data_IF_408643045050
#
_entry.id   IF_408643045050
#
_cell.length_a   1.000
_cell.length_b   1.000
_cell.length_c   1.000
_cell.angle_alpha   90.00
_cell.angle_beta   90.00
_cell.angle_gamma   90.00
#
_symmetry.space_group_name_H-M   'P 1'
#
loop_
_entity.id
_entity.type
_entity.pdbx_description
1 polymer ?
#
# COMPACT_ATOMS: atom_id res chain seq x y z
N UNK A 1 -8.60 -29.72 51.84
CA UNK A 1 -7.74 -29.66 49.84
C UNK A 1 -9.00 -29.15 49.08
N UNK A 2 -9.09 -27.24 49.14
CA UNK A 2 -10.08 -26.97 48.40
C UNK A 2 -9.22 -26.76 47.16
N UNK A 3 -9.84 -27.23 45.97
CA UNK A 3 -9.83 -26.50 44.32
C UNK A 3 -10.21 -25.15 44.58
N UNK A 4 -9.44 -24.22 44.27
CA UNK A 4 -9.93 -22.99 43.75
C UNK A 4 -9.97 -22.96 42.19
N UNK A 5 -10.93 -22.80 41.70
CA UNK A 5 -11.16 -22.85 40.69
C UNK A 5 -11.17 -21.32 39.95
N UNK A 6 -10.39 -20.58 39.01
CA UNK A 6 -10.12 -19.40 38.93
C UNK A 6 -11.01 -19.22 37.56
N UNK A 7 -12.48 -18.47 37.86
CA UNK A 7 -13.43 -17.68 36.91
C UNK A 7 -12.38 -16.53 36.35
N UNK A 8 -11.87 -17.39 35.02
CA UNK A 8 -11.51 -16.42 33.28
C UNK A 8 -12.75 -15.02 33.77
N UNK A 9 -12.56 -13.97 34.06
CA UNK A 9 -13.28 -12.84 33.27
C UNK A 9 -12.71 -12.68 32.17
N UNK A 10 -13.75 -13.23 30.71
CA UNK A 10 -13.28 -12.83 30.12
C UNK A 10 -14.08 -11.32 29.57
N UNK A 11 -13.67 -10.27 29.42
CA UNK A 11 -14.51 -8.81 28.91
C UNK A 11 -14.26 -9.36 27.63
N UNK A 12 -15.45 -9.90 27.11
CA UNK A 12 -15.83 -9.64 25.33
C UNK A 12 -16.53 -7.83 25.34
N UNK A 13 -15.93 -7.12 24.97
CA UNK A 13 -16.53 -5.77 24.59
C UNK A 13 -16.95 -5.97 23.04
N UNK A 14 -18.28 -6.30 23.15
CA UNK A 14 -19.07 -6.30 21.95
C UNK A 14 -18.76 -5.58 21.27
N UNK A 15 -18.52 -5.73 20.07
CA UNK A 15 -18.30 -5.15 18.97
C UNK A 15 -19.95 -4.60 18.17
N UNK A 16 -20.70 -3.54 18.14
CA UNK A 16 -21.91 -3.66 17.62
C UNK A 16 -22.00 -2.91 16.50
N UNK A 17 -22.20 -3.97 15.65
CA UNK A 17 -22.33 -3.50 14.40
C UNK A 17 -23.81 -2.79 13.74
N UNK A 18 -23.66 -1.83 13.90
CA UNK A 18 -25.26 -1.21 13.35
C UNK A 18 -25.11 -0.99 12.15
N UNK A 19 -26.20 -2.01 11.53
CA UNK A 19 -26.82 -1.68 10.22
C UNK A 19 -27.25 -0.23 9.89
N UNK A 20 -26.49 0.48 8.95
CA UNK A 20 -26.81 2.01 8.70
C UNK A 20 -27.90 1.43 7.85
N UNK A 21 -28.98 2.02 7.52
CA UNK A 21 -30.03 1.97 6.52
C UNK A 21 -29.16 2.36 5.04
N UNK A 22 -29.57 1.37 4.05
CA UNK A 22 -29.57 1.64 2.46
C UNK A 22 -30.34 3.03 2.24
N UNK A 23 -29.55 4.01 1.92
CA UNK A 23 -30.39 5.03 1.19
C UNK A 23 -30.25 4.60 -0.63
N UNK A 24 -31.41 4.73 -0.79
CA UNK A 24 -31.01 4.68 -2.69
C UNK A 24 -30.67 6.35 -2.80
N UNK A 25 -29.45 6.66 -3.02
CA UNK A 25 -29.41 7.76 -3.94
C UNK A 25 -29.42 7.79 -5.76
N UNK A 26 -30.03 8.34 -6.08
CA UNK A 26 -30.44 9.03 -7.69
C UNK A 26 -29.31 8.97 -8.15
N UNK A 27 -28.36 7.85 -8.98
CA UNK A 27 -27.11 8.19 -9.77
C UNK A 27 -26.57 9.31 -10.71
N UNK A 28 -27.27 10.09 -10.39
CA UNK A 28 -27.10 11.34 -11.06
C UNK A 28 -25.46 12.13 -10.23
N UNK A 29 -24.57 12.27 -10.96
CA UNK A 29 -23.40 12.91 -11.05
C UNK A 29 -22.97 13.20 -9.67
N UNK A 30 -22.48 12.27 -8.81
CA UNK A 30 -21.84 12.38 -7.62
C UNK A 30 -20.33 13.34 -8.51
N UNK A 31 -20.28 14.59 -8.18
CA UNK A 31 -19.28 15.42 -8.24
C UNK A 31 -18.17 15.41 -7.35
N UNK A 32 -16.94 14.71 -7.95
CA UNK A 32 -15.43 14.82 -7.43
C UNK A 32 -14.84 15.98 -7.10
N UNK A 33 -14.70 16.67 -6.06
CA UNK A 33 -13.74 17.71 -6.11
C UNK A 33 -12.01 17.02 -5.64
N UNK A 34 -11.12 17.38 -6.33
CA UNK A 34 -9.32 17.08 -6.13
C UNK A 34 -9.27 18.02 -4.49
N UNK A 35 -8.43 16.87 -3.32
CA UNK A 35 -7.76 17.73 -2.26
C UNK A 35 -6.09 17.46 -2.79
N UNK A 36 -5.73 16.73 -3.30
CA UNK A 36 -4.17 16.51 -3.56
C UNK A 36 -4.08 15.02 -3.65
N UNK A 37 -3.22 14.23 -4.58
CA UNK A 37 -2.95 13.50 -4.61
C UNK A 37 -3.69 12.38 -5.23
N UNK A 38 -4.20 12.59 -5.88
CA UNK A 38 -5.58 11.69 -6.68
C UNK A 38 -6.23 11.12 -5.39
N UNK A 39 -6.79 12.20 -3.93
CA UNK A 39 -7.27 12.00 -3.35
C UNK A 39 -8.22 13.18 -3.22
N UNK A 40 -9.93 12.70 -3.97
CA UNK A 40 -10.73 13.21 -3.96
C UNK A 40 -11.82 13.25 -2.34
N UNK A 41 -12.87 14.48 -2.30
CA UNK A 41 -13.95 13.73 -2.22
C UNK A 41 -15.27 14.62 -2.69
N UNK A 42 -16.64 14.15 -2.07
CA UNK A 42 -17.48 14.07 -2.54
C UNK A 42 -18.53 15.66 -2.08
N UNK A 43 -19.35 16.02 -2.32
CA UNK A 43 -20.67 17.32 -1.66
C UNK A 43 -20.44 16.76 -0.25
N UNK A 44 -20.94 15.19 0.33
CA UNK A 44 -20.89 14.70 1.82
C UNK A 44 -19.59 14.44 2.57
N UNK A 45 -18.53 14.46 1.83
CA UNK A 45 -17.16 14.47 2.62
C UNK A 45 -16.77 13.11 2.97
N UNK A 46 -17.13 12.09 2.17
CA UNK A 46 -16.60 10.99 1.59
C UNK A 46 -15.77 11.25 0.79
N UNK A 47 -14.34 10.08 0.93
CA UNK A 47 -12.94 10.44 -0.06
C UNK A 47 -13.39 9.27 -0.73
N UNK A 48 -12.23 9.53 -1.69
CA UNK A 48 -12.13 8.39 -2.86
C UNK A 48 -10.51 8.84 -3.74
N UNK A 49 -9.82 7.98 -3.76
CA UNK A 49 -8.84 7.62 -4.67
C UNK A 49 -8.93 7.60 -6.07
N UNK A 50 -8.51 8.22 -7.00
CA UNK A 50 -8.61 8.32 -8.30
C UNK A 50 -7.42 7.62 -8.71
N UNK A 51 -8.15 6.73 -9.50
CA UNK A 51 -7.11 5.70 -10.49
C UNK A 51 -7.75 5.43 -12.09
N UNK A 52 -6.96 5.22 -12.99
CA UNK A 52 -7.01 4.74 -14.47
C UNK A 52 -7.55 3.07 -14.51
N UNK A 53 -8.83 2.83 -14.95
CA UNK A 53 -8.88 1.81 -15.48
C UNK A 53 -8.46 1.78 -16.88
N UNK A 54 -7.27 0.75 -17.40
CA UNK A 54 -7.41 0.85 -18.51
C UNK A 54 -7.14 -0.52 -19.23
N UNK A 55 -8.44 -0.99 -18.92
CA UNK A 55 -9.20 -2.56 -19.07
C UNK A 55 -9.21 -2.63 -20.30
N UNK A 56 -9.55 -1.29 -20.96
CA UNK A 56 -9.69 -0.94 -22.58
C UNK A 56 -8.50 0.21 -22.74
N UNK A 57 -7.27 0.19 -23.25
CA UNK A 57 -6.12 0.88 -23.34
C UNK A 57 -7.14 2.02 -24.26
N UNK A 58 -8.06 1.67 -25.60
CA UNK A 58 -8.43 2.94 -26.25
C UNK A 58 -9.32 3.53 -25.65
N UNK A 59 -10.22 3.36 -24.55
CA UNK A 59 -10.82 3.43 -23.90
C UNK A 59 -10.56 3.68 -22.39
N UNK A 60 -9.47 4.74 -21.59
CA UNK A 60 -9.64 5.02 -20.52
C UNK A 60 -10.50 5.45 -19.84
N UNK A 61 -10.50 4.77 -18.74
CA UNK A 61 -11.97 5.55 -17.50
C UNK A 61 -10.74 5.73 -16.22
N UNK A 62 -11.66 6.67 -15.82
CA UNK A 62 -11.15 7.15 -14.14
C UNK A 62 -12.58 6.10 -13.54
N UNK A 63 -11.89 5.61 -12.41
CA UNK A 63 -12.46 5.00 -11.23
C UNK A 63 -11.94 6.31 -10.16
N UNK A 64 -13.06 5.96 -9.31
CA UNK A 64 -12.87 6.52 -7.83
C UNK A 64 -13.15 5.78 -6.58
N UNK A 65 -11.82 5.05 -6.10
CA UNK A 65 -12.17 3.78 -5.66
C UNK A 65 -12.23 4.40 -3.63
N UNK A 66 -13.61 4.10 -3.28
CA UNK A 66 -13.92 4.30 -1.53
C UNK A 66 -13.00 3.55 -0.89
N UNK A 67 -12.20 2.82 -1.01
CA UNK A 67 -12.22 1.46 -0.23
C UNK A 67 -11.05 1.35 -0.49
N UNK A 68 -10.27 1.05 1.21
CA UNK A 68 -8.86 1.31 1.47
C UNK A 68 -8.83 -0.73 2.41
N UNK A 69 -7.88 -0.94 1.64
CA UNK A 69 -7.66 -2.70 1.93
C UNK A 69 -6.62 -2.94 3.25
N UNK A 70 -6.51 -4.05 4.14
CA UNK A 70 -5.90 -3.86 4.88
C UNK A 70 -5.68 -3.02 5.92
N UNK A 71 -7.05 -2.25 6.25
CA UNK A 71 -6.93 -1.34 7.18
C UNK A 71 -7.72 -1.75 8.06
N UNK A 72 -8.06 -2.87 8.37
CA UNK A 72 -8.73 -3.34 9.71
C UNK A 72 -7.95 -4.97 9.99
N UNK A 73 -7.30 -5.17 10.69
CA UNK A 73 -6.68 -6.35 11.22
C UNK A 73 -7.68 -7.33 11.93
N UNK A 74 -8.80 -7.09 12.47
CA UNK A 74 -9.39 -8.19 12.85
C UNK A 74 -10.71 -8.60 12.16
N UNK A 75 -10.40 -7.83 11.14
CA UNK A 75 -11.70 -8.48 9.34
C UNK A 75 -10.84 -9.35 8.85
N UNK A 76 -10.66 -10.89 9.13
CA UNK A 76 -10.10 -11.48 8.35
C UNK A 76 -10.97 -11.88 7.31
N UNK A 77 -12.16 -12.00 7.42
CA UNK A 77 -13.39 -12.07 6.88
C UNK A 77 -13.57 -11.08 5.20
N UNK A 78 -13.65 -10.09 5.22
CA UNK A 78 -13.76 -8.97 4.43
C UNK A 78 -12.09 -8.54 3.43
N UNK A 79 -11.36 -9.45 3.79
CA UNK A 79 -9.97 -8.46 3.85
C UNK A 79 -9.40 -7.27 4.12
N UNK A 80 -9.94 -6.82 5.47
CA UNK A 80 -9.75 -5.80 6.23
C UNK A 80 -10.05 -4.85 5.67
N UNK A 81 -11.25 -4.80 4.71
CA UNK A 81 -11.52 -3.45 4.10
C UNK A 81 -12.23 -2.81 5.11
N UNK A 82 -12.31 -1.42 4.59
CA UNK A 82 -12.99 -0.33 5.30
C UNK A 82 -13.45 1.03 3.96
N UNK A 83 -13.68 1.91 4.68
CA UNK A 83 -13.80 3.09 3.71
C UNK A 83 -12.45 4.16 3.98
N UNK A 84 -12.17 4.81 3.07
CA UNK A 84 -11.01 5.87 3.15
C UNK A 84 -11.62 6.90 3.91
N UNK A 85 -12.25 7.53 3.90
CA UNK A 85 -13.18 8.26 4.98
C UNK A 85 -12.77 8.00 6.42
N UNK A 86 -13.12 6.81 6.46
CA UNK A 86 -12.52 5.90 8.10
C UNK A 86 -11.27 5.78 8.28
N UNK A 87 -10.26 6.11 7.78
CA UNK A 87 -9.21 5.60 7.58
C UNK A 87 -7.64 6.69 7.17
N UNK A 88 -8.02 7.20 5.90
CA UNK A 88 -7.34 9.07 6.12
C UNK A 88 -7.56 9.82 6.83
N UNK A 89 -6.52 10.55 6.88
CA UNK A 89 -6.09 12.06 7.77
C UNK A 89 -5.95 12.38 6.24
N UNK A 90 -7.03 13.07 5.80
CA UNK A 90 -7.07 13.98 4.55
C UNK A 90 -6.26 14.84 3.95
N UNK A 91 -5.77 15.72 5.79
CA UNK A 91 -5.03 16.96 5.72
C UNK A 91 -3.66 16.60 5.44
N UNK A 92 -3.12 15.40 6.10
CA UNK A 92 -2.07 14.96 6.34
C UNK A 92 -1.88 14.20 5.04
N UNK A 93 -2.00 13.97 4.71
CA UNK A 93 -2.29 12.81 3.07
C UNK A 93 -1.22 13.37 1.98
N UNK A 94 -0.03 12.62 1.99
CA UNK A 94 0.38 12.99 0.11
C UNK A 94 1.25 11.90 -0.38
N UNK A 95 1.47 11.81 -1.49
CA UNK A 95 2.55 10.99 -2.55
C UNK A 95 3.46 11.04 -1.81
N UNK A 96 4.52 9.75 -1.64
CA UNK A 96 5.78 10.30 -1.47
C UNK A 96 6.94 9.98 -2.48
N UNK A 97 6.60 8.80 -3.25
CA UNK A 97 7.05 8.29 -4.23
C UNK A 97 6.54 7.21 -4.98
N UNK A 98 6.44 7.04 -6.62
CA UNK A 98 5.90 5.51 -7.13
C UNK A 98 4.66 5.50 -6.57
N UNK A 99 4.54 4.54 -5.77
CA UNK A 99 3.15 3.73 -5.16
C UNK A 99 3.09 4.20 -3.75
N UNK A 100 4.01 4.69 -3.57
CA UNK A 100 4.12 4.99 -1.68
C UNK A 100 3.29 6.32 -1.10
N UNK A 101 2.37 6.09 -0.23
CA UNK A 101 1.76 7.62 -0.01
C UNK A 101 1.80 7.05 1.63
N UNK A 102 1.28 8.32 2.27
CA UNK A 102 1.11 8.39 3.47
C UNK A 102 0.41 9.65 4.15
N UNK A 103 -0.24 9.56 5.34
CA UNK A 103 -0.71 10.43 6.13
C UNK A 103 0.01 10.50 7.45
N UNK A 104 -0.25 11.57 8.66
CA UNK A 104 0.39 11.26 9.90
C UNK A 104 0.57 10.02 10.48
N UNK A 105 -0.56 9.10 9.91
CA UNK A 105 -0.84 7.75 11.08
C UNK A 105 -0.78 6.52 10.17
N UNK A 106 -0.26 6.83 8.94
CA UNK A 106 -0.12 5.53 7.99
C UNK A 106 0.82 5.74 6.92
N UNK A 107 1.06 4.47 6.39
CA UNK A 107 1.70 4.02 5.02
C UNK A 107 1.00 3.50 4.75
N UNK A 108 0.80 3.68 3.05
CA UNK A 108 -0.02 3.49 1.88
C UNK A 108 0.82 2.82 0.30
N UNK A 109 0.19 1.74 0.13
CA UNK A 109 0.79 1.17 -1.41
C UNK A 109 -0.60 1.09 -2.00
N UNK A 110 -0.54 1.76 -3.13
CA UNK A 110 -1.47 1.92 -4.65
C UNK A 110 -0.58 0.75 -5.55
N UNK A 111 -1.71 -0.45 -5.62
CA UNK A 111 -0.90 -1.50 -6.65
C UNK A 111 -1.52 -1.17 -8.17
N UNK A 112 -1.06 -0.44 -8.78
CA UNK A 112 -1.31 -0.28 -10.05
C UNK A 112 -1.87 -1.51 -10.79
N UNK A 113 -3.08 -1.61 -11.61
CA UNK A 113 -3.18 -3.25 -12.35
C UNK A 113 -4.33 -2.38 -13.64
N UNK A 114 -4.66 -3.20 -14.18
CA UNK A 114 -5.05 -2.42 -15.68
C UNK A 114 -6.65 -2.07 -15.33
N UNK A 115 -7.21 -2.86 -14.31
CA UNK A 115 -8.66 -2.57 -13.84
C UNK A 115 -8.78 -1.03 -13.33
N UNK A 116 -7.34 -0.39 -12.68
CA UNK A 116 -7.48 0.70 -12.17
C UNK A 116 -7.20 -0.01 -10.64
N UNK A 117 -6.82 -1.22 -10.15
CA UNK A 117 -5.68 -1.52 -9.03
C UNK A 117 -6.62 -1.62 -7.90
N UNK A 118 -5.72 -1.24 -6.56
CA UNK A 118 -6.15 -1.16 -5.17
C UNK A 118 -5.43 -0.48 -4.68
N UNK A 119 -6.04 -0.02 -3.19
CA UNK A 119 -5.26 1.24 -2.69
C UNK A 119 -4.94 0.31 -1.16
N UNK A 120 -4.03 0.11 -0.77
CA UNK A 120 -3.90 -0.65 1.06
C UNK A 120 -3.12 -0.09 1.72
N UNK A 121 -3.70 -0.27 2.76
CA UNK A 121 -2.33 0.28 4.10
C UNK A 121 -1.36 -1.08 4.24
N UNK A 122 -0.28 -0.21 4.38
CA UNK A 122 1.22 -1.23 4.24
C UNK A 122 1.11 -1.72 6.10
N UNK A 123 0.93 -2.56 6.50
CA UNK A 123 1.19 -3.31 7.85
C UNK A 123 2.30 -3.61 8.28
N UNK A 124 2.50 -4.00 9.37
CA UNK A 124 3.98 -4.85 9.89
C UNK A 124 5.07 -3.68 9.86
N UNK A 125 4.82 -2.31 9.38
CA UNK A 125 6.38 -1.51 9.18
C UNK A 125 6.68 -0.44 10.28
N UNK A 126 8.03 -0.65 10.28
CA UNK A 126 8.41 0.64 11.69
C UNK A 126 7.78 1.87 11.18
N UNK A 127 7.13 2.69 11.35
CA UNK A 127 6.37 3.65 10.98
C UNK A 127 7.33 4.75 11.00
N UNK A 128 8.50 4.97 12.31
CA UNK A 128 9.14 5.91 12.44
C UNK A 128 10.69 6.23 11.86
N UNK A 129 11.24 4.43 11.09
CA UNK A 129 12.05 4.45 10.72
C UNK A 129 11.99 4.13 8.71
N UNK A 130 10.49 3.81 8.64
CA UNK A 130 10.59 3.18 7.02
C UNK A 130 10.82 4.87 6.19
N UNK A 131 11.53 4.22 5.07
CA UNK A 131 12.04 5.18 4.54
C UNK A 131 11.99 4.46 2.90
N UNK A 132 10.87 4.67 1.91
CA UNK A 132 10.92 5.13 0.47
C UNK A 132 12.57 5.23 -0.34
N UNK A 133 12.94 4.29 -0.60
CA UNK A 133 14.01 4.03 -1.48
C UNK A 133 13.71 4.69 -3.18
N UNK A 134 12.85 3.96 -3.70
CA UNK A 134 12.44 4.38 -4.74
C UNK A 134 11.09 3.93 -5.42
N UNK A 135 10.63 3.90 -6.54
CA UNK A 135 9.36 3.47 -7.15
C UNK A 135 8.70 2.77 -6.11
N UNK A 136 9.63 1.30 -6.22
CA UNK A 136 9.30 0.11 -6.12
C UNK A 136 9.78 -0.36 -4.42
N UNK A 137 11.13 0.30 -4.39
CA UNK A 137 11.42 -0.54 -3.20
C UNK A 137 11.51 0.48 -1.60
N UNK A 138 11.68 0.20 -0.32
CA UNK A 138 11.30 0.98 0.74
C UNK A 138 12.43 -0.47 1.39
N UNK A 139 12.33 0.72 2.51
CA UNK A 139 12.88 -0.31 3.72
C UNK A 139 12.77 0.34 5.55
N UNK A 140 12.20 -0.66 6.40
CA UNK A 140 12.83 0.44 7.46
C UNK A 140 13.92 -0.13 8.64
N UNK A 141 14.29 -0.32 9.38
CA UNK A 141 14.89 -0.64 10.83
C UNK A 141 15.09 -2.03 10.67
N UNK A 142 14.15 -2.63 10.10
CA UNK A 142 13.44 -4.45 10.76
C UNK A 142 13.65 -5.26 9.44
N UNK A 143 13.36 -4.21 8.16
CA UNK A 143 13.09 -5.15 6.64
C UNK A 143 13.68 -4.32 5.99
N UNK A 144 13.92 -4.67 4.50
CA UNK A 144 14.16 -3.96 3.17
C UNK A 144 12.48 -4.91 2.64
N UNK A 145 11.65 -3.60 1.27
CA UNK A 145 10.60 -4.33 0.86
C UNK A 145 10.54 -4.32 -0.67
N UNK A 146 9.72 -4.93 -1.19
CA UNK A 146 9.70 -4.94 -2.57
C UNK A 146 8.32 -4.57 -2.52
N UNK A 147 7.65 -3.11 -3.17
CA UNK A 147 6.34 -2.48 -2.96
C UNK A 147 6.31 -3.08 -1.32
N UNK A 148 4.62 -4.07 -1.01
CA UNK A 148 4.53 -4.49 -0.18
C UNK A 148 4.96 -5.79 0.79
N UNK A 149 5.89 -6.09 -0.41
CA UNK A 149 6.39 -7.79 0.41
C UNK A 149 7.56 -7.25 0.47
N UNK A 150 8.35 -8.16 1.63
CA UNK A 150 9.37 -8.08 2.79
C UNK A 150 10.38 -9.07 1.42
N UNK A 151 11.63 -8.56 1.65
CA UNK A 151 12.62 -9.30 0.83
C UNK A 151 13.45 -9.47 1.56
N UNK A 152 13.60 -11.20 1.71
CA UNK A 152 13.94 -12.14 2.55
C UNK A 152 15.39 -12.27 2.34
N UNK A 153 16.07 -12.22 3.21
CA UNK A 153 17.70 -12.09 3.50
C UNK A 153 18.52 -10.60 2.89
N UNK A 154 17.73 -9.84 2.70
CA UNK A 154 18.29 -8.47 2.49
C UNK A 154 19.08 -7.97 3.63
N UNK A 155 20.42 -7.61 3.52
CA UNK A 155 21.53 -7.13 4.42
C UNK A 155 20.84 -5.70 4.23
N UNK A 156 19.90 -5.02 5.51
CA UNK A 156 19.28 -3.69 5.74
C UNK A 156 20.27 -2.41 5.49
N UNK A 157 21.25 -2.76 6.36
CA UNK A 157 22.81 -1.61 6.70
C UNK A 157 23.06 -1.58 5.03
N UNK A 158 23.34 -2.41 3.85
CA UNK A 158 23.94 -2.47 3.15
C UNK A 158 23.34 -2.41 1.92
N UNK A 159 21.96 -2.18 1.96
CA UNK A 159 20.96 -2.18 0.55
C UNK A 159 20.88 -0.94 -0.22
N UNK A 160 20.64 -1.21 -1.61
CA UNK A 160 20.84 -0.06 -1.81
C UNK A 160 20.31 -0.23 -2.90
N UNK A 161 19.77 0.89 -4.08
CA UNK A 161 18.50 0.48 -5.13
C UNK A 161 19.42 1.61 -6.62
N UNK A 162 19.07 0.97 -7.63
CA UNK A 162 20.04 1.21 -8.56
C UNK A 162 18.87 1.02 -9.47
N UNK A 163 18.90 2.91 -10.28
CA UNK A 163 18.45 2.71 -11.85
C UNK A 163 18.73 1.95 -12.32
N UNK A 164 18.01 1.39 -13.57
CA UNK A 164 18.50 1.47 -15.30
C UNK A 164 17.73 2.17 -15.58
N UNK A 165 18.58 3.15 -16.25
CA UNK A 165 18.43 3.93 -17.34
C UNK A 165 18.45 3.40 -18.80
N UNK A 166 17.34 3.31 -19.07
CA UNK A 166 17.55 2.84 -21.08
C UNK A 166 16.78 3.93 -21.66
N UNK A 167 17.93 4.40 -22.96
CA UNK A 167 17.25 5.48 -23.77
C UNK A 167 16.16 6.88 -23.46
N UNK A 168 17.12 7.21 -21.69
CA UNK A 168 16.62 8.43 -21.32
C UNK A 168 15.25 7.85 -19.84
N UNK A 169 14.90 6.58 -20.32
CA UNK A 169 13.09 6.18 -19.66
C UNK A 169 14.41 5.11 -18.04
N UNK A 170 13.40 5.14 -17.16
CA UNK A 170 14.08 4.33 -15.87
C UNK A 170 12.89 3.20 -16.20
N UNK A 171 13.34 2.35 -16.65
CA UNK A 171 12.32 1.21 -17.27
C UNK A 171 12.43 0.06 -15.94
N UNK A 172 13.50 -0.38 -15.47
CA UNK A 172 13.68 -1.28 -14.68
C UNK A 172 14.55 -0.69 -13.41
N UNK A 173 14.31 -1.31 -11.86
CA UNK A 173 15.36 -0.78 -10.98
C UNK A 173 15.88 -2.38 -10.31
N UNK A 174 17.17 -2.36 -10.30
CA UNK A 174 17.62 -3.49 -9.29
C UNK A 174 18.56 -2.99 -8.51
N UNK A 175 18.54 -3.45 -7.10
CA UNK A 175 19.22 -3.59 -5.76
C UNK A 175 19.87 -4.36 -5.60
N UNK A 176 20.79 -3.70 -4.59
CA UNK A 176 22.32 -4.68 -4.23
C UNK A 176 22.35 -4.27 -2.53
N UNK A 177 22.96 -5.43 -2.19
CA UNK A 177 23.10 -5.67 -0.92
C UNK A 177 25.29 -6.14 -0.74
N UNK A 178 25.49 -6.20 0.08
CA UNK A 178 26.85 -6.67 0.36
C UNK A 178 26.84 -7.88 0.29
N UNK A 179 25.92 -8.67 0.36
CA UNK A 179 26.09 -10.32 0.04
C UNK A 179 24.84 -10.77 -1.11
N UNK A 180 24.30 -10.04 -1.89
CA UNK A 180 23.37 -10.31 -3.07
C UNK A 180 22.98 -9.19 -4.43
N UNK A 181 22.70 -9.12 -5.16
CA UNK A 181 22.04 -8.33 -6.09
C UNK A 181 20.28 -8.73 -6.48
N UNK A 182 19.20 -8.13 -6.46
CA UNK A 182 17.90 -7.81 -6.26
C UNK A 182 17.32 -7.65 -7.45
N UNK A 183 15.79 -8.37 -8.39
CA UNK A 183 15.35 -8.23 -9.47
C UNK A 183 13.49 -7.86 -8.86
N UNK A 184 12.56 -7.52 -8.91
CA UNK A 184 11.93 -7.71 -8.26
C UNK A 184 11.16 -7.86 -7.03
N UNK A 185 12.39 -7.82 -5.98
CA UNK A 185 12.51 -8.14 -4.85
C UNK A 185 13.08 -9.69 -4.51
N UNK A 186 13.33 -10.26 -5.61
CA UNK A 186 14.01 -11.96 -5.73
C UNK A 186 15.58 -11.45 -6.12
N UNK A 187 16.77 -12.68 -5.51
CA UNK A 187 17.76 -12.44 -5.54
C UNK A 187 17.94 -13.16 -6.75
N UNK A 188 18.79 -12.35 -7.81
CA UNK A 188 19.18 -12.46 -8.61
C UNK A 188 20.98 -13.78 -8.82
N UNK A 189 20.69 -14.78 -9.05
CA UNK A 189 21.89 -15.81 -9.10
C UNK A 189 22.81 -15.40 -9.87
N UNK A 190 24.40 -15.13 -9.06
CA UNK A 190 25.52 -15.17 -9.85
C UNK A 190 25.70 -15.51 -10.84
N UNK A 191 25.08 -17.03 -11.86
CA UNK A 191 25.09 -16.68 -13.44
C UNK A 191 24.44 -16.18 -14.11
N UNK A 192 23.51 -15.46 -13.24
CA UNK A 192 22.36 -14.77 -14.39
C UNK A 192 22.63 -13.20 -14.19
N UNK A 193 23.81 -12.95 -13.63
CA UNK A 193 24.34 -11.28 -13.30
C UNK A 193 24.57 -10.85 -14.73
N UNK A 194 24.96 -11.42 -15.23
CA UNK A 194 25.71 -11.53 -16.82
C UNK A 194 24.54 -10.65 -17.52
N UNK A 195 23.25 -11.70 -17.31
CA UNK A 195 22.10 -11.06 -18.49
C UNK A 195 21.52 -9.63 -17.86
N UNK A 196 22.11 -8.93 -16.87
CA UNK A 196 21.33 -7.87 -16.52
C UNK A 196 21.97 -6.91 -16.60
N UNK A 197 23.21 -7.11 -16.99
CA UNK A 197 24.08 -5.73 -17.39
C UNK A 197 24.57 -4.53 -16.76
N UNK A 198 24.64 -5.15 -15.19
CA UNK A 198 24.91 -4.13 -14.25
C UNK A 198 26.30 -3.98 -13.79
N UNK A 199 25.91 -2.34 -14.51
CA UNK A 199 27.38 -1.84 -14.23
C UNK A 199 27.52 -0.95 -12.71
N UNK A 200 28.43 -1.17 -12.10
CA UNK A 200 29.09 -0.97 -11.01
C UNK A 200 28.99 0.43 -11.00
#
# INVERSE_FOLDING_TARGET
MKLLTYMIFIFSIGCNSRNKAVVNIKKDSIAYELIKDNLYHDIAGNLYFRVMDMSNPEKPVSRYLSIVWNANQCDSINGGKMLLKDVVDAKSFEKILGFYYRDKNRFYIFNEMSDGGTFAVLNEIDFSSFKVLSNYYAKDKNNVYYKSNVISQADIPTFKVFPKILNGDTLWQYAKDKNHYYSFGDIIPDSELKLYELNE
#
